data_IF_187746158192
#
_entry.id   IF_187746158192
#
_cell.length_a   1.000
_cell.length_b   1.000
_cell.length_c   1.000
_cell.angle_alpha   90.00
_cell.angle_beta   90.00
_cell.angle_gamma   90.00
#
_symmetry.space_group_name_H-M   'P 1'
#
loop_
_entity.id
_entity.type
_entity.pdbx_description
1 polymer ?
#
# COMPACT_ATOMS: atom_id res chain seq x y z
N UNK A 1 18.43 44.57 21.63
CA UNK A 1 18.16 43.66 20.45
C UNK A 1 16.89 43.73 19.67
N UNK A 2 16.66 44.42 18.44
CA UNK A 2 15.58 44.15 17.65
C UNK A 2 15.74 43.54 17.01
N UNK A 3 14.64 42.51 16.64
CA UNK A 3 14.75 41.38 15.08
C UNK A 3 13.90 42.34 14.08
N UNK A 4 14.15 42.63 13.29
CA UNK A 4 13.36 43.30 12.09
C UNK A 4 12.76 41.96 11.38
N UNK A 5 11.68 41.21 10.93
CA UNK A 5 11.13 40.72 10.38
C UNK A 5 11.00 41.08 8.91
N UNK A 6 11.40 41.20 7.46
CA UNK A 6 10.99 41.23 6.26
C UNK A 6 10.44 40.59 5.71
N UNK A 7 8.75 40.74 5.28
CA UNK A 7 8.20 40.33 4.52
C UNK A 7 8.02 40.68 2.97
N UNK A 8 8.38 40.33 2.33
CA UNK A 8 8.50 40.61 0.21
C UNK A 8 7.53 39.34 -0.23
N UNK A 9 6.79 40.02 -0.80
CA UNK A 9 5.46 39.33 -1.94
C UNK A 9 5.83 39.70 -3.22
N UNK A 10 6.39 38.93 -4.06
CA UNK A 10 6.39 39.02 -5.53
C UNK A 10 5.77 37.80 -6.27
N UNK A 11 4.69 37.86 -6.91
CA UNK A 11 4.52 36.89 -7.85
C UNK A 11 4.00 35.76 -7.60
N UNK A 12 3.12 35.51 -6.12
CA UNK A 12 2.43 34.90 -5.85
C UNK A 12 3.12 33.83 -4.82
N UNK A 13 4.66 34.19 -4.79
CA UNK A 13 5.39 33.01 -3.28
C UNK A 13 5.82 34.25 -2.30
N UNK A 14 5.58 33.20 -1.36
CA UNK A 14 5.37 34.11 0.37
C UNK A 14 7.13 33.31 0.29
N UNK A 15 8.20 34.51 0.69
CA UNK A 15 9.52 34.06 1.48
C UNK A 15 9.41 34.84 2.85
N UNK A 16 9.99 33.98 3.58
CA UNK A 16 9.93 33.94 4.99
C UNK A 16 11.21 34.03 5.24
N UNK A 17 11.91 35.32 5.31
CA UNK A 17 13.23 35.54 5.90
C UNK A 17 13.88 35.91 7.63
N UNK A 18 14.64 34.43 8.04
CA UNK A 18 14.67 35.25 9.54
C UNK A 18 16.15 34.98 9.42
N UNK A 19 16.19 36.31 10.27
CA UNK A 19 17.64 36.91 10.68
C UNK A 19 18.29 35.80 11.62
N UNK A 20 19.56 34.84 11.87
CA UNK A 20 19.95 34.37 13.03
C UNK A 20 21.07 35.40 13.29
N UNK A 21 21.45 35.89 14.41
CA UNK A 21 22.30 36.84 14.56
C UNK A 21 23.41 36.18 16.01
N UNK A 22 24.56 35.49 15.82
CA UNK A 22 25.19 34.95 16.66
C UNK A 22 26.50 35.61 17.12
N UNK A 23 26.43 35.99 18.70
CA UNK A 23 27.22 37.16 19.25
C UNK A 23 28.06 36.37 19.81
N UNK A 24 29.64 35.72 19.37
CA UNK A 24 30.49 35.42 19.97
C UNK A 24 31.52 36.62 20.62
N UNK A 25 31.50 36.73 21.74
CA UNK A 25 32.53 37.38 22.60
C UNK A 25 33.66 36.66 22.64
N UNK A 26 34.48 37.36 22.13
CA UNK A 26 36.35 37.05 22.03
C UNK A 26 36.93 38.77 21.18
N UNK A 27 37.98 38.54 21.99
CA UNK A 27 38.76 39.94 21.84
C UNK A 27 38.74 40.95 19.82
N UNK A 28 38.16 41.92 20.07
CA UNK A 28 39.15 42.83 19.00
C UNK A 28 39.16 42.39 17.83
N UNK A 29 39.11 41.92 16.81
CA UNK A 29 39.54 42.29 15.11
C UNK A 29 37.86 42.69 14.76
N UNK A 30 38.00 43.45 13.93
CA UNK A 30 36.93 43.87 13.56
C UNK A 30 36.79 43.24 11.84
N UNK A 31 35.90 42.10 12.45
CA UNK A 31 35.49 41.14 10.82
C UNK A 31 34.37 41.69 10.46
N UNK A 32 33.81 42.20 9.64
CA UNK A 32 32.45 41.89 9.28
C UNK A 32 31.76 40.96 9.26
N UNK A 33 30.64 41.23 10.11
CA UNK A 33 29.78 40.25 10.45
C UNK A 33 29.12 39.37 8.98
N UNK A 34 29.87 38.49 8.72
CA UNK A 34 28.62 37.73 7.70
C UNK A 34 27.04 37.30 8.04
N UNK A 35 26.45 38.17 7.87
CA UNK A 35 25.08 37.81 8.19
C UNK A 35 24.44 36.87 6.98
N UNK A 36 25.11 35.46 7.20
CA UNK A 36 24.25 34.25 6.45
C UNK A 36 22.84 34.72 6.21
N UNK A 37 21.99 34.81 5.53
CA UNK A 37 20.79 34.69 4.87
C UNK A 37 20.38 33.12 4.86
N UNK A 38 19.02 32.23 5.52
CA UNK A 38 19.34 30.84 4.88
C UNK A 38 18.19 31.55 4.82
N UNK A 39 17.70 31.57 3.28
CA UNK A 39 15.89 31.42 2.75
C UNK A 39 15.28 30.12 2.85
N UNK A 40 14.65 29.62 3.53
CA UNK A 40 13.63 28.24 3.80
C UNK A 40 12.76 28.30 2.67
N UNK A 41 12.72 27.20 1.41
CA UNK A 41 11.97 27.22 0.45
C UNK A 41 10.60 25.92 0.98
N UNK A 42 9.72 26.49 1.11
CA UNK A 42 8.63 25.65 1.82
C UNK A 42 7.67 25.08 0.47
N UNK A 43 6.64 24.29 1.15
CA UNK A 43 6.02 23.44 0.01
C UNK A 43 5.23 24.18 -0.51
N UNK A 44 4.07 24.76 -1.47
CA UNK A 44 3.08 25.50 -1.72
C UNK A 44 2.35 25.11 -3.01
N UNK A 45 2.62 23.39 -3.15
CA UNK A 45 1.50 23.09 -4.16
C UNK A 45 0.11 22.70 -3.59
N UNK A 46 -0.62 22.26 -4.71
CA UNK A 46 -2.17 21.40 -4.12
C UNK A 46 -2.03 20.73 -3.23
N UNK A 47 -2.86 20.39 -2.43
CA UNK A 47 -3.65 19.28 -1.75
C UNK A 47 -3.41 17.87 -2.45
N UNK A 48 -3.05 16.71 -1.71
CA UNK A 48 -3.19 15.71 -3.02
C UNK A 48 -3.68 14.88 -1.76
N UNK A 49 -3.88 12.82 -2.44
CA UNK A 49 -4.01 12.48 -1.87
C UNK A 49 -3.25 10.75 -2.06
N UNK A 50 -2.98 10.18 -0.78
CA UNK A 50 -2.39 8.56 -0.82
C UNK A 50 -3.48 7.76 -0.47
N UNK A 51 -3.96 6.85 -1.77
CA UNK A 51 -5.04 5.55 -1.23
C UNK A 51 -4.08 4.24 -1.57
N UNK A 52 -4.56 3.77 -0.87
CA UNK A 52 -4.92 2.51 -0.44
C UNK A 52 -5.85 1.07 -1.44
N UNK A 53 -7.01 1.97 -2.05
CA UNK A 53 -7.92 1.36 -2.67
C UNK A 53 -8.26 2.50 -4.39
N UNK A 54 -9.62 2.81 -4.33
CA UNK A 54 -9.93 3.32 -5.49
C UNK A 54 -11.11 3.65 -5.07
N UNK A 55 -10.83 5.15 -5.95
CA UNK A 55 -12.30 5.69 -6.24
C UNK A 55 -12.93 4.88 -7.14
N UNK A 56 -14.60 4.82 -6.89
CA UNK A 56 -15.34 4.29 -7.90
C UNK A 56 -15.66 5.75 -8.93
N UNK A 57 -16.34 5.24 -10.03
CA UNK A 57 -17.23 6.08 -11.40
C UNK A 57 -18.31 6.93 -10.00
N UNK A 58 -19.01 6.86 -8.86
CA UNK A 58 -19.46 7.60 -8.68
C UNK A 58 -19.31 8.39 -7.11
N UNK A 59 -17.72 8.67 -7.19
CA UNK A 59 -16.87 9.38 -6.20
C UNK A 59 -16.73 8.45 -5.02
N UNK A 60 -17.50 7.27 -4.68
CA UNK A 60 -17.43 6.71 -3.04
C UNK A 60 -15.48 6.16 -3.17
N UNK A 61 -15.19 6.26 -2.02
CA UNK A 61 -14.04 5.37 -2.09
C UNK A 61 -14.23 3.90 -1.49
N UNK A 62 -13.49 2.99 -2.24
CA UNK A 62 -13.47 1.83 -2.19
C UNK A 62 -11.84 1.36 -1.59
N UNK A 63 -12.21 0.70 -0.53
CA UNK A 63 -10.74 0.47 0.09
C UNK A 63 -10.15 -1.06 -0.13
N UNK A 64 -10.93 -1.78 -0.47
CA UNK A 64 -10.99 -3.30 -0.53
C UNK A 64 -10.52 -3.32 -2.18
N UNK A 65 -8.97 -3.87 -2.18
CA UNK A 65 -8.37 -5.07 -3.01
C UNK A 65 -8.52 -6.63 -2.73
N UNK A 66 -9.54 -6.96 -4.11
CA UNK A 66 -9.56 -8.20 -4.69
C UNK A 66 -8.23 -9.21 -4.77
N UNK A 67 -8.07 -10.30 -3.96
CA UNK A 67 -6.97 -11.47 -4.56
C UNK A 67 -7.65 -13.23 -4.17
N UNK A 68 -7.31 -13.31 -4.83
CA UNK A 68 -7.52 -14.95 -5.07
C UNK A 68 -6.80 -16.11 -4.07
N UNK A 69 -7.24 -16.93 -3.11
CA UNK A 69 -6.67 -17.57 -2.01
C UNK A 69 -5.42 -18.63 -3.59
N UNK A 70 -4.77 -18.42 -3.36
CA UNK A 70 -3.32 -19.48 -4.40
C UNK A 70 -2.61 -18.63 -5.64
N UNK A 71 -3.74 -17.54 -6.02
CA UNK A 71 -3.44 -16.51 -7.09
C UNK A 71 -1.55 -16.49 -6.97
N UNK A 72 -1.14 -16.71 -8.43
CA UNK A 72 0.12 -16.04 -8.39
C UNK A 72 0.18 -14.68 -8.96
N UNK A 73 1.43 -14.27 -8.79
CA UNK A 73 2.05 -12.83 -8.98
C UNK A 73 0.68 -11.64 -9.01
N UNK A 74 0.06 -11.40 -7.55
CA UNK A 74 -1.18 -10.55 -7.36
C UNK A 74 -0.31 -9.70 -6.95
N UNK A 75 -0.97 -8.20 -7.86
CA UNK A 75 -0.55 -6.81 -6.71
C UNK A 75 -1.58 -6.58 -5.75
N UNK A 76 -1.12 -7.38 -4.56
CA UNK A 76 -2.00 -6.84 -3.57
C UNK A 76 -2.00 -5.47 -2.37
N UNK A 77 -1.16 -4.99 -3.06
CA UNK A 77 -0.73 -4.06 -2.01
C UNK A 77 -0.18 -2.43 -3.42
N UNK A 78 -0.79 -1.56 -3.78
CA UNK A 78 -0.30 -0.94 -4.51
C UNK A 78 -1.34 1.04 -4.22
N UNK A 79 0.10 1.31 -3.28
CA UNK A 79 -0.16 2.59 -3.24
C UNK A 79 -0.11 3.63 -4.04
N UNK A 80 -1.50 4.88 -4.43
CA UNK A 80 -1.87 5.14 -5.57
C UNK A 80 -2.16 6.66 -4.99
N UNK A 81 -1.89 7.95 -6.23
CA UNK A 81 -2.25 8.95 -5.99
C UNK A 81 -3.09 9.92 -6.77
N UNK A 82 -3.77 10.53 -6.19
CA UNK A 82 -4.83 11.60 -6.78
C UNK A 82 -4.70 12.65 -6.68
N UNK A 83 -4.78 13.48 -7.45
CA UNK A 83 -4.08 15.18 -7.60
C UNK A 83 -2.58 15.00 -7.24
N UNK A 84 -2.24 14.30 -8.05
CA UNK A 84 -0.85 14.06 -8.01
C UNK A 84 0.15 15.70 -8.12
N UNK A 85 0.64 16.50 -7.48
CA UNK A 85 1.03 17.93 -7.22
C UNK A 85 2.98 17.33 -8.29
N UNK A 86 3.09 16.46 -8.33
CA UNK A 86 4.32 16.12 -9.19
C UNK A 86 5.39 15.99 -7.28
N UNK A 87 5.74 14.64 -7.39
CA UNK A 87 6.82 14.18 -6.62
C UNK A 87 7.90 13.71 -7.05
N UNK A 88 9.03 14.09 -6.74
CA UNK A 88 10.65 13.99 -6.52
C UNK A 88 11.00 12.29 -5.76
N UNK A 89 10.57 12.44 -4.78
CA UNK A 89 11.40 10.97 -3.84
C UNK A 89 10.01 11.05 -2.91
N UNK A 90 9.96 9.63 -2.40
CA UNK A 90 8.88 9.33 -1.50
C UNK A 90 9.60 8.26 -0.46
N UNK A 91 8.97 8.11 0.47
CA UNK A 91 9.20 7.05 1.55
C UNK A 91 7.86 6.21 2.18
N UNK A 92 7.93 5.33 0.91
CA UNK A 92 5.96 4.49 1.52
C UNK A 92 6.02 3.23 2.51
N UNK A 93 5.32 4.03 3.57
CA UNK A 93 5.51 2.60 4.67
C UNK A 93 3.61 2.00 5.29
N UNK A 94 3.44 1.29 5.32
CA UNK A 94 2.02 0.38 5.86
C UNK A 94 2.44 -0.25 6.87
N UNK A 95 1.58 -0.35 7.74
CA UNK A 95 1.41 -1.28 8.97
C UNK A 95 -0.36 -2.03 8.73
N UNK A 96 -0.28 -3.10 9.37
CA UNK A 96 -1.33 -4.20 9.46
C UNK A 96 -0.69 -5.44 9.48
N UNK A 97 -0.42 -5.73 11.01
CA UNK A 97 -0.02 -7.29 11.27
C UNK A 97 -0.44 -8.65 10.61
N UNK A 98 -1.83 -8.49 10.49
CA UNK A 98 -2.47 -9.40 9.91
C UNK A 98 -1.98 -9.06 8.24
N UNK A 99 -2.09 -8.28 7.60
CA UNK A 99 -1.72 -8.06 5.87
C UNK A 99 -0.31 -8.92 6.06
N UNK A 100 0.67 -8.14 7.17
CA UNK A 100 2.30 -8.54 7.05
C UNK A 100 2.07 -10.06 7.43
N UNK A 101 1.42 -10.82 8.40
CA UNK A 101 1.58 -12.28 8.23
C UNK A 101 0.88 -12.99 6.74
N UNK A 102 -0.34 -12.32 6.50
CA UNK A 102 -0.72 -13.51 5.03
C UNK A 102 0.35 -12.99 3.71
N UNK A 103 0.98 -12.16 3.75
CA UNK A 103 1.77 -11.82 2.90
C UNK A 103 3.37 -12.06 3.02
N UNK A 104 3.51 -12.62 4.07
CA UNK A 104 4.81 -13.21 4.72
C UNK A 104 4.72 -14.80 4.41
N UNK A 105 3.45 -15.26 4.38
CA UNK A 105 2.74 -16.60 4.58
C UNK A 105 3.37 -17.22 2.76
N UNK A 106 2.84 -16.08 2.33
CA UNK A 106 2.94 -15.60 0.78
C UNK A 106 4.06 -16.03 0.19
N UNK A 107 4.77 -15.76 -0.79
CA UNK A 107 6.14 -15.47 -1.88
C UNK A 107 5.92 -13.84 -2.14
N UNK A 108 6.79 -13.11 -1.70
CA UNK A 108 7.33 -12.30 -2.44
C UNK A 108 7.94 -12.54 -4.11
N UNK A 109 7.14 -11.56 -4.91
CA UNK A 109 7.66 -12.10 -6.52
C UNK A 109 8.74 -10.45 -6.85
N UNK A 110 7.73 -9.43 -6.06
CA UNK A 110 8.69 -8.21 -6.61
C UNK A 110 7.97 -6.78 -5.84
N UNK A 111 8.63 -5.88 -6.92
CA UNK A 111 8.08 -4.41 -6.92
C UNK A 111 7.83 -3.78 -8.24
N UNK A 112 6.67 -3.86 -9.02
CA UNK A 112 6.23 -3.13 -10.24
C UNK A 112 6.34 -1.42 -10.14
N UNK A 113 7.44 -1.16 -10.53
CA UNK A 113 7.49 0.43 -10.78
C UNK A 113 6.89 1.12 -11.64
N UNK A 114 6.08 1.47 -11.15
CA UNK A 114 5.48 3.14 -12.32
C UNK A 114 6.35 2.82 -13.62
N UNK A 115 6.03 2.75 -14.89
CA UNK A 115 7.24 2.53 -15.87
C UNK A 115 7.38 4.41 -16.06
N UNK A 116 6.13 5.05 -16.16
CA UNK A 116 6.03 6.52 -16.55
C UNK A 116 6.74 7.06 -15.65
N UNK A 117 6.58 7.30 -13.89
CA UNK A 117 7.14 7.68 -13.02
C UNK A 117 8.38 7.59 -12.64
N UNK A 118 9.01 6.23 -13.51
CA UNK A 118 10.45 6.52 -13.12
C UNK A 118 11.14 6.95 -14.36
N UNK A 119 10.21 6.95 -15.54
CA UNK A 119 10.92 7.44 -16.54
C UNK A 119 11.42 9.27 -16.26
N UNK A 120 10.33 9.52 -15.83
CA UNK A 120 10.30 11.00 -15.45
C UNK A 120 11.75 11.50 -14.60
N UNK A 121 11.46 10.78 -13.50
CA UNK A 121 12.55 10.63 -12.42
C UNK A 121 13.91 10.00 -12.89
N UNK A 122 14.32 9.70 -13.44
CA UNK A 122 15.50 9.12 -14.09
C UNK A 122 16.51 10.08 -14.60
N UNK A 123 16.15 11.36 -15.25
CA UNK A 123 17.29 12.21 -15.43
C UNK A 123 18.55 10.93 -16.20
N UNK A 124 19.32 12.09 -15.83
CA UNK A 124 20.84 11.17 -16.46
C UNK A 124 21.29 10.45 -15.81
N UNK A 125 21.11 10.32 -14.12
CA UNK A 125 22.08 9.78 -12.90
C UNK A 125 20.58 8.27 -12.77
N UNK A 126 19.35 8.07 -12.86
CA UNK A 126 18.65 7.01 -13.39
C UNK A 126 17.65 7.03 -11.67
N UNK A 127 16.77 6.77 -11.16
CA UNK A 127 15.94 6.37 -10.27
C UNK A 127 16.37 5.52 -9.48
N UNK A 128 16.53 5.57 -8.15
CA UNK A 128 17.24 4.41 -6.73
C UNK A 128 15.44 4.48 -6.25
N UNK A 129 15.38 2.96 -6.50
CA UNK A 129 13.91 2.32 -5.60
C UNK A 129 14.73 1.31 -4.77
N UNK A 130 14.33 1.45 -3.42
CA UNK A 130 14.39 0.49 -2.49
C UNK A 130 13.30 -0.46 -1.87
N UNK A 131 13.24 -1.77 -1.91
CA UNK A 131 11.95 -2.14 -1.20
C UNK A 131 12.60 -2.54 -0.26
N UNK A 132 11.55 -2.48 1.15
CA UNK A 132 11.22 -3.65 2.25
C UNK A 132 10.01 -4.49 2.00
N UNK A 133 9.93 -5.56 1.32
CA UNK A 133 8.61 -6.47 1.30
C UNK A 133 7.84 -6.76 2.63
N UNK A 134 8.94 -7.59 3.56
CA UNK A 134 8.17 -7.97 5.17
C UNK A 134 7.97 -6.82 5.69
N UNK A 135 8.61 -5.37 5.47
CA UNK A 135 7.98 -4.08 6.43
C UNK A 135 7.12 -3.32 5.28
N UNK A 136 6.59 -4.01 4.68
CA UNK A 136 5.85 -3.18 3.48
C UNK A 136 6.42 -1.73 3.07
N UNK A 137 7.15 -1.61 2.89
CA UNK A 137 8.09 -0.42 2.43
C UNK A 137 8.57 -0.28 1.31
N UNK A 138 8.46 0.60 0.40
CA UNK A 138 9.53 1.03 -0.47
C UNK A 138 9.48 2.75 -0.19
N UNK A 139 10.85 2.92 -0.99
CA UNK A 139 11.53 4.36 -1.48
C UNK A 139 11.83 4.39 -2.57
N UNK A 140 11.82 5.78 -3.38
CA UNK A 140 12.26 6.23 -4.78
C UNK A 140 12.70 7.20 -4.73
N UNK A 141 13.72 7.82 -5.02
CA UNK A 141 14.03 9.09 -5.69
C UNK A 141 15.12 8.89 -6.73
N UNK A 142 14.77 10.45 -7.06
CA UNK A 142 16.07 10.65 -8.69
C UNK A 142 17.28 10.26 -7.88
N UNK A 143 18.12 9.68 -9.10
CA UNK A 143 19.74 10.02 -8.76
C UNK A 143 20.63 11.59 -9.25
N UNK A 144 19.56 11.66 -9.84
CA UNK A 144 20.46 13.02 -10.77
C UNK A 144 20.14 14.32 -9.32
N UNK A 145 21.48 14.54 -9.17
CA UNK A 145 21.58 15.65 -8.30
C UNK A 145 21.31 17.10 -8.98
N UNK A 146 20.93 16.87 -10.45
CA UNK A 146 20.73 17.89 -11.60
C UNK A 146 19.22 18.45 -11.73
N UNK A 147 18.40 16.72 -11.68
CA UNK A 147 17.36 16.36 -11.88
C UNK A 147 16.33 17.55 -11.13
N UNK A 148 16.05 18.37 -11.20
CA UNK A 148 14.71 19.51 -10.86
C UNK A 148 13.40 19.03 -11.26
N UNK A 149 13.41 17.81 -11.89
CA UNK A 149 11.97 17.16 -12.19
C UNK A 149 11.40 16.47 -11.34
N UNK A 150 9.49 16.60 -11.08
CA UNK A 150 9.11 16.21 -10.48
C UNK A 150 8.03 15.16 -11.43
N UNK A 151 8.17 13.78 -11.10
CA UNK A 151 7.24 13.40 -11.57
C UNK A 151 5.39 12.85 -10.94
N UNK A 152 4.72 12.75 -12.58
CA UNK A 152 3.31 12.93 -12.30
C UNK A 152 2.53 12.12 -12.96
N UNK A 153 1.66 11.35 -12.10
CA UNK A 153 1.22 10.21 -12.07
C UNK A 153 -0.54 10.64 -12.69
N UNK A 154 -1.13 9.79 -13.34
CA UNK A 154 -2.48 10.61 -13.84
C UNK A 154 -3.40 9.26 -12.45
N UNK A 155 -4.68 10.17 -12.54
CA UNK A 155 -4.91 9.76 -10.51
C UNK A 155 -5.49 9.14 -10.86
N UNK A 156 -5.09 8.06 -9.31
CA UNK A 156 -5.77 6.33 -9.10
C UNK A 156 -4.14 5.60 -9.82
N UNK A 157 -3.55 6.06 -10.33
CA UNK A 157 -2.59 5.33 -10.83
C UNK A 157 -1.27 4.99 -9.34
N UNK A 158 -1.17 3.39 -9.72
CA UNK A 158 -0.17 3.05 -8.48
C UNK A 158 1.27 3.41 -8.61
N UNK A 159 1.96 4.05 -7.83
CA UNK A 159 3.19 4.64 -8.26
C UNK A 159 4.21 3.21 -8.10
N UNK A 160 3.76 2.23 -7.25
CA UNK A 160 4.82 1.55 -7.18
C UNK A 160 3.53 0.49 -6.82
N UNK A 161 3.89 -1.00 -6.95
CA UNK A 161 2.68 -2.32 -6.49
C UNK A 161 3.75 -3.30 -5.71
N UNK A 162 3.69 -3.73 -4.76
CA UNK A 162 4.36 -4.87 -4.31
C UNK A 162 3.04 -6.36 -4.84
N UNK A 163 4.05 -7.20 -5.29
CA UNK A 163 2.99 -8.10 -6.22
C UNK A 163 3.82 -9.18 -5.28
N UNK A 164 2.62 -10.28 -5.38
CA UNK A 164 2.82 -11.92 -3.99
C UNK A 164 2.12 -13.03 -5.12
N UNK A 165 2.81 -14.02 -4.44
CA UNK A 165 1.77 -15.23 -4.44
C UNK A 165 1.57 -15.47 -3.62
N UNK A 166 -0.09 -15.75 -3.42
CA UNK A 166 -1.08 -15.38 -1.96
C UNK A 166 -1.38 -17.27 -1.98
N UNK A 167 -1.06 -16.50 -0.59
CA UNK A 167 -1.12 -18.40 -0.32
C UNK A 167 -2.32 -19.10 -0.37
N UNK A 168 -2.22 -20.53 -0.12
CA UNK A 168 -3.84 -21.52 -0.58
C UNK A 168 -4.88 -21.11 1.06
N UNK A 169 -5.92 -20.99 0.43
CA UNK A 169 -7.43 -21.12 1.05
C UNK A 169 -7.11 -21.32 2.32
N UNK A 170 -6.29 -22.57 2.51
CA UNK A 170 -6.32 -22.91 4.17
C UNK A 170 -5.41 -22.23 4.78
N UNK A 171 -4.38 -21.84 4.18
CA UNK A 171 -3.77 -20.94 4.86
C UNK A 171 -3.82 -19.67 5.38
N UNK A 172 -4.49 -18.98 4.22
CA UNK A 172 -5.31 -17.72 4.86
C UNK A 172 -6.58 -17.88 5.53
N UNK A 173 -7.41 -19.32 6.23
CA UNK A 173 -8.02 -19.62 6.94
C UNK A 173 -7.40 -19.33 8.44
N UNK A 174 -5.94 -20.11 8.20
CA UNK A 174 -5.69 -20.18 9.39
C UNK A 174 -4.69 -18.67 9.90
N UNK A 175 -4.84 -18.13 9.16
CA UNK A 175 -4.19 -17.00 9.60
C UNK A 175 -5.61 -15.92 9.77
N UNK A 176 -6.15 -15.99 9.17
CA UNK A 176 -7.64 -15.15 9.65
C UNK A 176 -7.91 -15.71 10.20
N UNK A 177 -7.58 -16.87 11.08
CA UNK A 177 -8.29 -17.33 12.67
C UNK A 177 -7.20 -17.23 13.65
N UNK A 178 -5.79 -16.86 13.24
CA UNK A 178 -5.29 -16.34 14.29
C UNK A 178 -5.45 -14.72 14.59
N UNK A 179 -6.00 -14.07 13.74
CA UNK A 179 -5.91 -12.75 13.82
C UNK A 179 -7.61 -12.22 14.03
N UNK A 180 -8.65 -13.33 14.14
CA UNK A 180 -9.82 -12.72 14.73
C UNK A 180 -10.70 -12.02 13.98
N UNK A 181 -10.27 -12.68 12.41
CA UNK A 181 -10.90 -11.80 10.93
C UNK A 181 -11.84 -13.53 10.55
N UNK A 182 -12.72 -12.53 10.85
CA UNK A 182 -13.87 -13.86 10.19
C UNK A 182 -14.38 -13.79 8.59
N UNK A 183 -14.42 -14.56 8.16
CA UNK A 183 -15.49 -14.80 7.00
C UNK A 183 -16.70 -13.98 6.57
N UNK A 184 -16.12 -13.15 5.09
CA UNK A 184 -17.62 -12.36 4.83
C UNK A 184 -17.88 -13.01 3.17
N UNK A 185 -19.40 -12.80 3.09
CA UNK A 185 -19.47 -12.61 2.08
C UNK A 185 -19.79 -11.49 1.62
N UNK A 186 -19.88 -11.18 -0.06
CA UNK A 186 -20.25 -9.91 -0.47
C UNK A 186 -19.99 -9.61 -1.95
N UNK A 187 -19.94 -8.70 -2.51
CA UNK A 187 -19.70 -8.82 -3.75
C UNK A 187 -17.96 -8.22 -4.48
N UNK A 188 -17.33 -9.20 -5.24
CA UNK A 188 -16.06 -8.52 -5.88
C UNK A 188 -16.35 -7.16 -6.65
N UNK A 189 -14.60 -7.02 -7.37
CA UNK A 189 -14.60 -5.56 -8.22
C UNK A 189 -15.79 -5.64 -9.64
N UNK A 190 -16.29 -7.16 -9.84
CA UNK A 190 -16.82 -7.56 -10.93
C UNK A 190 -17.94 -7.57 -10.58
N UNK A 191 -18.44 -7.69 -9.52
CA UNK A 191 -19.72 -7.76 -9.24
C UNK A 191 -20.46 -9.32 -9.35
N UNK A 192 -19.28 -10.11 -8.75
CA UNK A 192 -19.74 -11.47 -8.53
C UNK A 192 -19.56 -11.96 -7.31
N UNK A 193 -20.79 -13.01 -6.38
CA UNK A 193 -21.10 -12.93 -4.74
C UNK A 193 -19.89 -14.20 -4.53
N UNK A 194 -18.63 -13.33 -3.82
CA UNK A 194 -17.78 -14.21 -3.10
C UNK A 194 -17.65 -14.01 -2.13
N UNK A 195 -16.94 -15.35 -1.08
CA UNK A 195 -16.63 -15.19 0.09
C UNK A 195 -15.04 -14.53 0.49
N UNK A 196 -14.88 -13.78 1.13
CA UNK A 196 -13.48 -14.15 1.50
C UNK A 196 -12.96 -13.20 2.94
N UNK A 197 -11.51 -12.89 3.30
CA UNK A 197 -11.13 -12.33 4.54
C UNK A 197 -10.67 -11.08 4.21
N UNK A 198 -10.90 -10.35 5.08
CA UNK A 198 -10.32 -8.90 5.22
C UNK A 198 -9.37 -8.71 5.93
N UNK A 199 -8.39 -8.06 5.35
CA UNK A 199 -6.73 -8.15 5.63
C UNK A 199 -6.49 -6.44 5.78
N UNK A 200 -6.76 -5.69 7.21
CA UNK A 200 -6.89 -4.16 6.70
C UNK A 200 -5.05 -4.04 6.55
N UNK A 201 -5.42 -2.53 5.88
CA UNK A 201 -4.08 -1.96 5.54
C UNK A 201 -3.92 -0.13 6.13
N UNK A 202 -3.15 -0.37 6.84
CA UNK A 202 -3.21 1.31 7.19
C UNK A 202 -1.84 2.18 6.81
N UNK A 203 -1.92 3.56 6.42
CA UNK A 203 -0.57 4.37 6.20
C UNK A 203 0.11 4.45 7.54
N UNK A 204 1.39 4.16 7.72
CA UNK A 204 1.89 3.97 8.93
C UNK A 204 2.41 5.62 9.33
N UNK A 205 1.90 6.01 10.54
CA UNK A 205 1.94 7.41 11.44
C UNK A 205 3.23 7.37 11.98
N UNK A 206 3.82 6.32 12.33
CA UNK A 206 4.94 5.77 13.42
C UNK A 206 6.07 7.20 13.20
N UNK A 207 6.34 7.79 13.96
CA UNK A 207 7.58 8.79 13.92
C UNK A 207 9.24 7.59 13.96
N UNK A 208 9.92 7.52 12.82
CA UNK A 208 11.06 7.23 13.08
C UNK A 208 11.89 7.10 14.04
N UNK A 209 13.29 5.80 14.34
CA UNK A 209 14.41 6.35 15.48
C UNK A 209 14.72 8.04 15.44
N UNK A 210 14.67 8.83 14.60
CA UNK A 210 15.53 10.24 13.85
C UNK A 210 14.04 11.11 14.10
N UNK A 211 12.89 10.55 14.70
CA UNK A 211 11.79 11.72 14.14
C UNK A 211 11.35 11.52 12.99
N UNK A 212 11.85 10.72 11.50
CA UNK A 212 11.20 11.20 10.88
C UNK A 212 9.65 10.49 10.96
N UNK A 213 8.55 11.08 10.38
CA UNK A 213 7.14 10.69 9.87
C UNK A 213 7.44 9.16 8.86
N UNK A 214 6.89 8.60 9.01
CA UNK A 214 6.90 6.94 8.25
C UNK A 214 6.44 7.06 6.97
N UNK A 215 5.77 8.35 6.87
CA UNK A 215 5.12 8.19 5.08
C UNK A 215 5.93 10.04 4.89
N UNK A 216 6.54 9.53 4.08
CA UNK A 216 7.09 10.93 3.54
C UNK A 216 7.36 11.23 2.27
N UNK A 217 7.34 12.26 1.75
CA UNK A 217 7.28 12.74 -0.07
C UNK A 217 7.96 14.15 -0.07
N UNK A 218 8.60 14.22 -0.82
CA UNK A 218 9.11 15.47 -1.01
C UNK A 218 9.40 15.97 -2.71
N UNK A 219 9.48 17.34 -3.01
CA UNK A 219 8.92 17.94 -4.54
C UNK A 219 10.09 18.80 -4.57
N UNK A 220 10.56 18.87 -5.97
CA UNK A 220 11.63 19.95 -6.10
C UNK A 220 10.92 21.29 -6.30
N UNK A 221 11.08 22.17 -5.52
CA UNK A 221 10.68 23.79 -5.64
C UNK A 221 11.26 24.73 -5.83
N UNK A 222 11.79 25.18 -6.70
CA UNK A 222 12.63 26.72 -7.20
C UNK A 222 14.13 26.10 -7.03
N UNK A 223 14.33 24.70 -7.68
CA UNK A 223 16.06 24.02 -7.64
C UNK A 223 16.43 23.51 -6.09
N UNK A 224 15.71 23.45 -5.18
CA UNK A 224 15.68 22.55 -4.12
C UNK A 224 14.56 21.71 -4.11
N UNK A 225 15.11 20.66 -3.27
CA UNK A 225 13.83 19.50 -2.53
C UNK A 225 13.69 19.91 -1.78
N UNK A 226 12.03 19.90 -1.44
CA UNK A 226 11.95 20.39 -0.35
C UNK A 226 10.78 19.20 0.21
N UNK A 227 10.59 18.86 1.37
CA UNK A 227 9.54 18.02 1.82
C UNK A 227 8.26 18.81 1.69
N UNK A 228 7.52 17.76 1.54
CA UNK A 228 5.65 18.55 0.95
C UNK A 228 5.47 17.45 2.78
N UNK A 229 4.67 18.71 3.61
CA UNK A 229 4.15 18.82 4.62
C UNK A 229 3.33 18.00 4.71
N UNK A 230 3.31 17.06 5.85
CA UNK A 230 2.30 16.09 6.44
C UNK A 230 0.64 16.48 5.86
N UNK A 231 0.48 17.67 6.13
CA UNK A 231 -0.53 17.94 6.43
C UNK A 231 -1.01 18.80 5.07
N UNK A 232 -0.41 18.57 3.82
CA UNK A 232 -0.66 18.83 2.56
C UNK A 232 -1.38 17.65 1.77
N UNK A 233 -1.55 16.47 2.86
CA UNK A 233 -1.92 15.17 1.98
C UNK A 233 -2.49 13.99 3.04
N UNK A 234 -3.52 14.16 2.05
CA UNK A 234 -4.80 13.08 2.71
C UNK A 234 -4.34 11.55 2.69
N UNK A 235 -4.36 10.15 3.85
CA UNK A 235 -4.35 8.74 3.72
C UNK A 235 -5.12 8.77 3.45
N UNK A 236 -5.43 7.50 2.51
CA UNK A 236 -7.06 6.94 2.97
C UNK A 236 -6.75 4.75 2.73
N UNK A 237 -6.78 4.74 3.91
CA UNK A 237 -6.37 3.40 4.50
C UNK A 237 -7.04 1.88 3.09
N UNK A 238 -6.84 1.04 3.50
CA UNK A 238 -7.04 -0.21 2.62
C UNK A 238 -7.30 -1.87 3.10
N UNK A 239 -7.65 -2.66 2.18
CA UNK A 239 -7.92 -3.67 3.02
C UNK A 239 -7.20 -4.62 1.87
N UNK A 240 -6.86 -5.47 2.03
CA UNK A 240 -6.22 -7.07 0.87
C UNK A 240 -7.67 -7.97 1.30
N UNK A 241 -8.81 -7.81 0.52
CA UNK A 241 -9.66 -8.86 0.41
C UNK A 241 -9.06 -10.24 -0.04
N UNK A 242 -8.81 -11.81 0.59
CA UNK A 242 -8.80 -13.22 -0.51
C UNK A 242 -9.90 -13.46 -0.75
N UNK A 243 -10.47 -13.33 -1.61
CA UNK A 243 -10.98 -14.55 -2.10
C UNK A 243 -10.89 -16.18 -1.63
N UNK A 244 -11.71 -16.77 -1.25
CA UNK A 244 -11.95 -18.58 -0.95
C UNK A 244 -12.70 -18.77 -2.02
N UNK A 245 -12.43 -20.30 -2.07
CA UNK A 245 -13.25 -20.77 -2.68
C UNK A 245 -14.76 -20.87 -1.53
N UNK A 246 -16.28 -21.04 -1.70
CA UNK A 246 -16.88 -21.41 -1.20
C UNK A 246 -17.30 -22.46 -0.60
N UNK A 247 -16.52 -22.83 0.45
CA UNK A 247 -17.46 -24.11 1.02
C UNK A 247 -18.54 -24.70 0.20
N UNK A 248 -18.11 -25.75 -1.24
CA UNK A 248 -19.39 -26.59 -1.29
C UNK A 248 -19.86 -27.29 0.04
N UNK A 249 -20.86 -27.22 0.74
CA UNK A 249 -21.08 -28.17 1.58
C UNK A 249 -21.64 -29.48 0.64
N UNK A 250 -20.86 -30.48 0.62
CA UNK A 250 -20.69 -31.52 0.04
C UNK A 250 -21.97 -32.25 0.61
N UNK A 251 -22.85 -32.30 0.78
CA UNK A 251 -23.58 -33.12 1.76
C UNK A 251 -23.57 -34.45 1.24
N UNK A 252 -22.78 -35.45 2.12
CA UNK A 252 -22.59 -36.61 1.39
C UNK A 252 -23.52 -37.56 1.34
N UNK A 253 -24.47 -37.45 0.05
CA UNK A 253 -25.41 -38.66 0.28
C UNK A 253 -25.20 -39.85 1.17
N UNK A 254 -25.81 -39.77 1.90
CA UNK A 254 -25.88 -40.94 3.08
C UNK A 254 -26.54 -42.29 1.61
N UNK A 255 -25.71 -43.03 1.26
CA UNK A 255 -26.57 -43.64 0.10
C UNK A 255 -26.70 -45.32 1.21
N UNK A 256 -27.87 -45.27 1.81
CA UNK A 256 -28.29 -45.86 2.48
C UNK A 256 -28.76 -47.25 1.81
N UNK A 257 -27.71 -47.66 1.78
CA UNK A 257 -27.36 -49.22 0.93
C UNK A 257 -28.93 -50.13 1.58
N UNK A 258 -30.09 -50.05 1.28
CA UNK A 258 -30.94 -51.09 1.26
C UNK A 258 -30.16 -52.55 1.53
N UNK A 259 -30.20 -53.32 2.34
CA UNK A 259 -29.77 -54.54 2.93
C UNK A 259 -31.01 -55.44 1.76
N UNK A 260 -30.85 -56.12 0.67
CA UNK A 260 -31.91 -56.87 0.15
C UNK A 260 -31.76 -58.35 0.62
N UNK A 261 -32.49 -58.59 1.50
CA UNK A 261 -32.69 -60.18 2.27
C UNK A 261 -32.80 -60.91 0.95
N UNK A 262 -32.69 -61.56 0.39
CA UNK A 262 -33.01 -62.46 -0.80
C UNK A 262 -33.13 -64.08 0.45
N UNK A 263 -34.42 -64.24 0.66
CA UNK A 263 -35.19 -65.54 1.13
C UNK A 263 -35.04 -66.47 -0.28
N UNK A 264 -33.84 -67.16 -0.12
CA UNK A 264 -34.22 -68.73 -0.58
C UNK A 264 -35.30 -69.41 0.17
N UNK A 265 -36.58 -69.72 -1.31
CA UNK A 265 -37.45 -70.63 -0.65
C UNK A 265 -36.62 -72.62 -1.04
N UNK A 266 -36.57 -72.58 0.10
CA UNK A 266 -36.04 -74.48 -0.24
C UNK A 266 -37.40 -75.07 -1.03
N UNK A 267 -37.51 -75.50 -2.15
CA UNK A 267 -38.33 -76.36 -2.79
C UNK A 267 -37.98 -77.73 -2.79
N UNK A 268 -39.02 -78.48 -1.90
CA UNK A 268 -38.98 -80.06 -1.55
C UNK A 268 -39.60 -80.56 -3.06
N UNK A 269 -38.47 -80.86 -3.42
CA UNK A 269 -39.06 -81.92 -4.13
C UNK A 269 -39.54 -83.57 -3.85
N UNK A 270 -41.08 -83.86 -3.93
CA UNK A 270 -41.37 -84.99 -3.31
C UNK A 270 -41.35 -86.22 -4.30
N UNK A 271 -40.56 -87.48 -4.07
CA UNK A 271 -40.30 -88.25 -4.79
C UNK A 271 -41.71 -88.93 -4.80
N UNK A 272 -41.76 -89.39 -6.53
CA UNK A 272 -42.65 -90.25 -6.44
C UNK A 272 -42.89 -91.91 -6.57
N UNK A 273 -42.99 -92.45 -5.85
CA UNK A 273 -42.53 -94.08 -5.72
C UNK A 273 -44.14 -94.56 -6.80
N UNK A 274 -43.40 -95.52 -8.10
CA UNK A 274 -44.11 -96.25 -8.60
C UNK A 274 -44.00 -97.45 -8.74
N UNK A 275 -44.65 -98.18 -8.37
CA UNK A 275 -44.66 -100.06 -8.62
C UNK A 275 -45.66 -100.64 -9.06
#
# INVERSE_FOLDING_TARGET
>A
ESTTTATTTSGGETTTTEAVTTTSAAPATTSPAVTTTTTSVSYEGDSFEWVLGKYKADGSYEPRTFVKAGQKSASAVAPKVYGDPGINSANIRLEGDAAKALLAAGNYVGLNKNADYDTQLAGEGGTTWLDNAAQLRFAFASNDVNNTNNAKTADGSAIGEFVYDIPDAETVKSIADQYGISLVTGTDDEGNEVSYYEFPLTWSEAVGEHGETATQCGSYVNGALVEIPYDQYTRRDGTICVVVPSETTTTAATTTTAEVTTTTEAVTTAAVDTT
#
